data_IF_230690749975
#
_entry.id   IF_230690749975
#
_cell.length_a   1.000
_cell.length_b   1.000
_cell.length_c   1.000
_cell.angle_alpha   90.00
_cell.angle_beta   90.00
_cell.angle_gamma   90.00
#
_symmetry.space_group_name_H-M   'P 1'
#
loop_
_entity.id
_entity.type
_entity.pdbx_description
1 polymer ?
#
# COMPACT_ATOMS: atom_id res chain seq x y z
N UNK A 1 23.84 37.45 -3.79
CA UNK A 1 23.46 35.94 -3.49
C UNK A 1 22.64 35.87 -2.37
N UNK A 2 21.54 35.59 -1.64
CA UNK A 2 21.22 35.45 -0.54
C UNK A 2 22.06 34.80 0.50
N UNK A 3 22.33 34.93 1.91
CA UNK A 3 22.90 33.80 2.69
C UNK A 3 22.12 32.17 2.33
N UNK A 4 22.44 31.37 2.95
CA UNK A 4 21.66 30.05 3.05
C UNK A 4 20.94 30.45 4.17
N UNK A 5 19.51 29.90 4.13
CA UNK A 5 19.10 29.90 5.10
C UNK A 5 19.13 28.67 6.27
N UNK A 6 19.52 28.63 7.83
CA UNK A 6 20.15 27.57 8.36
C UNK A 6 18.71 26.76 8.57
N UNK A 7 18.79 25.72 9.80
CA UNK A 7 17.78 24.91 10.39
C UNK A 7 17.49 26.02 11.50
N UNK A 8 18.30 26.75 12.21
CA UNK A 8 17.80 27.65 13.20
C UNK A 8 16.90 29.00 12.67
N UNK A 9 17.24 29.09 11.38
CA UNK A 9 16.77 30.10 11.43
C UNK A 9 14.63 29.60 10.55
N UNK A 10 14.98 28.88 10.39
CA UNK A 10 13.72 27.51 9.95
C UNK A 10 12.87 27.91 11.16
N UNK A 11 13.73 27.53 12.34
CA UNK A 11 12.61 27.21 13.41
C UNK A 11 11.65 28.34 14.20
N UNK A 12 13.20 29.45 13.59
CA UNK A 12 12.50 31.25 14.10
C UNK A 12 11.38 31.55 13.50
N UNK A 13 10.59 30.65 12.09
CA UNK A 13 9.73 30.95 11.11
C UNK A 13 8.40 30.40 11.67
N UNK A 14 7.71 31.12 12.18
CA UNK A 14 6.05 30.61 12.36
C UNK A 14 5.64 29.82 11.08
N UNK A 15 5.05 28.73 11.22
CA UNK A 15 4.24 28.03 9.94
C UNK A 15 3.08 28.69 9.69
N UNK A 16 2.39 29.65 9.88
CA UNK A 16 1.13 30.74 9.35
C UNK A 16 2.13 31.69 8.22
N UNK A 17 3.68 31.79 8.22
CA UNK A 17 3.92 32.66 7.62
C UNK A 17 3.93 31.52 5.85
N UNK A 18 3.18 30.56 5.67
CA UNK A 18 3.30 29.99 4.82
C UNK A 18 2.05 30.08 4.27
N UNK A 19 2.19 30.72 2.70
CA UNK A 19 0.83 30.83 1.80
C UNK A 19 -0.17 29.54 2.13
N UNK A 20 -1.17 29.86 2.65
CA UNK A 20 -1.98 28.42 2.32
C UNK A 20 -2.40 28.27 3.84
N UNK A 21 -1.54 28.89 5.00
CA UNK A 21 -1.55 28.65 6.28
C UNK A 21 -2.59 29.38 7.01
N UNK A 22 -3.73 29.64 7.17
CA UNK A 22 -4.50 30.16 7.80
C UNK A 22 -4.96 30.07 9.55
N UNK A 23 -5.79 30.84 10.15
CA UNK A 23 -5.12 30.61 11.78
C UNK A 23 -6.48 29.20 12.03
N UNK A 24 -7.12 28.46 11.06
CA UNK A 24 -7.88 27.44 11.58
C UNK A 24 -6.84 26.10 10.73
N UNK A 25 -5.83 26.30 10.35
CA UNK A 25 -4.96 25.17 9.41
C UNK A 25 -3.67 25.42 10.18
N UNK A 26 -3.09 26.76 10.95
CA UNK A 26 -2.05 27.06 11.99
C UNK A 26 -2.74 25.85 13.32
N UNK A 27 -3.89 26.32 13.52
CA UNK A 27 -4.20 25.47 15.24
C UNK A 27 -4.06 24.10 14.70
N UNK A 28 -4.51 23.70 13.71
CA UNK A 28 -4.62 21.91 13.62
C UNK A 28 -3.19 21.62 13.32
N UNK A 29 -2.39 22.07 13.12
CA UNK A 29 -1.27 21.56 12.91
C UNK A 29 -0.16 22.20 14.54
N UNK A 30 -0.82 23.39 15.57
CA UNK A 30 -0.43 22.67 16.64
C UNK A 30 -0.64 21.75 17.65
N UNK A 31 -1.79 21.72 16.93
CA UNK A 31 -2.61 19.88 17.54
C UNK A 31 -1.41 18.82 17.20
N UNK A 32 -1.21 19.25 16.40
CA UNK A 32 0.20 17.98 15.95
C UNK A 32 1.63 17.88 16.33
N UNK A 33 1.48 19.48 17.31
CA UNK A 33 3.23 19.60 17.78
C UNK A 33 4.20 20.73 16.63
N UNK A 34 3.25 20.76 15.62
CA UNK A 34 3.86 22.24 14.04
C UNK A 34 3.91 23.76 14.70
N UNK A 35 4.56 24.26 15.25
CA UNK A 35 4.57 25.56 15.46
C UNK A 35 5.69 26.40 14.51
N UNK A 36 6.73 25.92 13.69
CA UNK A 36 7.47 26.70 13.43
C UNK A 36 7.62 26.08 11.61
N UNK A 37 8.27 26.71 11.20
CA UNK A 37 8.91 25.59 9.72
C UNK A 37 9.55 24.12 9.28
N UNK A 38 10.73 24.19 10.32
CA UNK A 38 11.51 23.72 10.52
C UNK A 38 10.79 22.51 11.41
N UNK A 39 9.71 22.64 12.68
CA UNK A 39 8.55 21.34 12.62
C UNK A 39 7.72 21.11 11.60
N UNK A 40 7.20 21.55 10.66
CA UNK A 40 6.60 21.05 9.58
C UNK A 40 7.42 20.33 8.32
N UNK A 41 8.89 20.44 8.63
CA UNK A 41 9.47 20.06 7.36
C UNK A 41 10.14 18.84 8.02
N UNK A 42 10.20 18.92 9.22
CA UNK A 42 10.61 17.43 10.26
C UNK A 42 9.39 16.84 10.82
N UNK A 43 8.33 17.27 10.82
CA UNK A 43 7.39 16.53 10.66
C UNK A 43 6.79 15.15 9.93
N UNK A 44 7.31 14.33 10.70
CA UNK A 44 6.82 13.03 9.52
C UNK A 44 5.82 12.23 10.31
N UNK A 45 4.47 12.18 9.10
CA UNK A 45 3.32 11.43 9.45
C UNK A 45 4.09 9.92 10.10
N UNK A 46 3.74 10.09 11.95
CA UNK A 46 3.84 8.84 12.58
C UNK A 46 2.83 8.81 13.20
N UNK A 47 2.29 7.50 13.13
CA UNK A 47 1.46 7.03 14.16
C UNK A 47 2.00 7.10 15.89
N UNK A 48 1.42 8.04 16.53
CA UNK A 48 1.67 8.61 17.98
C UNK A 48 2.42 6.93 18.88
N UNK A 49 3.41 6.48 18.29
CA UNK A 49 4.02 5.71 19.31
C UNK A 49 4.82 6.17 20.38
N UNK A 50 4.42 6.49 21.56
CA UNK A 50 4.99 6.73 22.97
C UNK A 50 6.57 5.86 22.70
N UNK A 51 7.35 7.11 22.58
CA UNK A 51 8.76 6.84 22.12
C UNK A 51 9.63 6.79 23.65
N UNK A 52 8.90 7.21 25.12
CA UNK A 52 9.82 7.48 26.10
C UNK A 52 9.52 5.83 26.74
N UNK A 53 8.89 4.82 26.55
CA UNK A 53 8.71 3.62 26.73
C UNK A 53 10.07 2.84 26.52
N UNK A 54 10.80 2.55 26.60
CA UNK A 54 11.78 2.09 25.92
C UNK A 54 11.35 0.55 26.88
N UNK A 55 11.63 -0.65 26.06
CA UNK A 55 11.51 -1.77 26.90
C UNK A 55 12.05 -2.94 25.89
N UNK A 56 13.21 -3.74 26.82
CA UNK A 56 13.39 -5.07 26.49
C UNK A 56 12.55 -6.10 25.55
N UNK A 57 13.10 -7.20 24.38
CA UNK A 57 11.75 -7.66 24.01
C UNK A 57 12.14 -9.07 24.97
N UNK A 58 13.00 -9.09 26.07
CA UNK A 58 12.51 -9.81 26.93
C UNK A 58 11.60 -9.27 28.38
N UNK A 59 10.94 -8.24 28.71
CA UNK A 59 10.15 -7.62 29.23
C UNK A 59 8.43 -7.87 29.08
N UNK A 60 8.51 -7.98 27.31
CA UNK A 60 7.15 -7.72 26.36
C UNK A 60 6.50 -8.97 26.51
N UNK A 61 5.11 -8.66 26.86
CA UNK A 61 4.23 -9.45 26.71
C UNK A 61 3.13 -9.52 25.12
N UNK A 62 2.79 -11.01 24.97
CA UNK A 62 2.39 -11.20 23.49
C UNK A 62 1.42 -10.22 23.12
N UNK A 63 1.13 -9.11 22.40
CA UNK A 63 -0.04 -8.61 22.24
C UNK A 63 0.57 -6.80 22.98
N UNK A 64 1.22 -6.46 23.71
CA UNK A 64 2.09 -5.32 24.28
C UNK A 64 2.29 -4.53 22.93
N UNK A 65 2.59 -3.41 22.74
CA UNK A 65 3.27 -2.67 21.95
C UNK A 65 4.34 -1.74 22.78
N UNK A 66 5.44 -1.73 22.06
CA UNK A 66 6.38 -1.05 22.58
C UNK A 66 7.84 -1.06 21.64
N UNK A 67 8.29 0.00 22.32
CA UNK A 67 9.41 0.42 21.35
C UNK A 67 10.92 -0.20 21.72
N UNK A 68 11.61 -0.95 20.54
CA UNK A 68 12.82 -2.02 20.85
C UNK A 68 13.76 -0.83 20.01
N UNK A 69 14.83 -0.62 20.76
CA UNK A 69 16.21 0.01 20.25
C UNK A 69 16.84 -1.44 19.66
N UNK A 70 17.04 -1.80 18.54
CA UNK A 70 17.59 -2.37 17.65
C UNK A 70 19.21 -2.13 17.39
N UNK A 71 20.10 -2.44 17.51
CA UNK A 71 21.42 -2.54 17.01
C UNK A 71 21.76 -3.55 15.96
N UNK A 72 22.40 -2.48 14.35
CA UNK A 72 22.46 -3.00 13.69
C UNK A 72 23.59 -3.41 13.99
N UNK A 73 24.27 -4.78 13.82
CA UNK A 73 25.25 -5.91 14.06
C UNK A 73 26.15 -5.35 12.66
N UNK A 74 25.94 -5.55 11.68
CA UNK A 74 25.82 -5.90 10.14
C UNK A 74 25.52 -4.92 9.28
N UNK A 75 25.92 -4.24 8.45
CA UNK A 75 25.85 -3.73 6.85
C UNK A 75 26.40 -4.01 6.59
N UNK A 76 26.27 -4.59 5.14
CA UNK A 76 27.35 -5.04 3.67
C UNK A 76 27.85 -3.45 2.75
N UNK A 77 27.53 -2.13 3.97
CA UNK A 77 28.01 -1.01 2.99
C UNK A 77 29.07 -0.42 4.24
N UNK A 78 30.10 -0.44 3.38
CA UNK A 78 31.50 -0.03 4.21
C UNK A 78 31.57 1.61 4.90
N UNK A 79 30.27 2.08 4.37
CA UNK A 79 30.91 4.01 5.01
C UNK A 79 29.38 4.00 5.88
N UNK A 80 29.69 4.80 6.70
CA UNK A 80 29.11 4.96 8.38
C UNK A 80 28.17 6.02 7.26
N UNK A 81 27.29 6.83 8.02
CA UNK A 81 25.90 8.12 7.42
C UNK A 81 26.51 8.90 7.16
N UNK A 82 27.38 9.50 8.43
CA UNK A 82 27.90 10.85 8.87
C UNK A 82 29.27 10.58 7.38
N UNK A 83 29.75 9.62 7.18
CA UNK A 83 30.98 9.71 5.96
C UNK A 83 30.36 9.90 4.98
N UNK A 84 29.70 9.36 4.51
CA UNK A 84 28.56 9.59 3.48
C UNK A 84 27.74 11.07 3.28
N UNK A 85 27.30 11.53 4.22
CA UNK A 85 27.01 12.78 3.64
C UNK A 85 28.41 14.05 4.03
N UNK A 86 28.98 13.29 4.42
CA UNK A 86 30.25 14.21 4.03
C UNK A 86 30.73 14.09 2.63
N UNK A 87 30.72 12.99 1.84
CA UNK A 87 31.24 12.57 0.90
C UNK A 87 30.16 12.68 -0.56
N UNK A 88 29.10 13.14 -0.40
CA UNK A 88 28.32 13.35 -1.21
C UNK A 88 28.77 14.64 -1.62
N UNK A 89 29.30 15.79 -0.84
CA UNK A 89 28.80 17.12 -0.64
C UNK A 89 30.64 17.54 -1.15
N UNK A 90 31.24 17.20 -0.25
CA UNK A 90 32.57 17.32 -0.52
C UNK A 90 33.29 16.08 -0.94
N UNK A 91 33.58 15.57 -1.93
CA UNK A 91 34.06 14.01 -2.48
C UNK A 91 35.36 14.65 -2.58
N UNK A 92 36.65 13.96 -2.15
CA UNK A 92 37.57 13.14 -2.62
C UNK A 92 37.80 12.64 -4.24
N UNK A 93 37.13 11.94 -4.39
CA UNK A 93 36.74 11.72 -6.01
C UNK A 93 35.55 11.25 -6.15
N UNK A 94 35.41 10.92 -7.53
CA UNK A 94 33.99 10.27 -8.52
C UNK A 94 33.72 8.91 -7.65
N UNK A 95 34.76 8.13 -7.16
CA UNK A 95 34.38 6.95 -6.75
C UNK A 95 33.96 7.22 -5.43
N UNK A 96 34.06 8.12 -4.70
CA UNK A 96 33.86 8.51 -3.34
C UNK A 96 32.31 8.70 -2.95
N UNK A 97 32.30 9.93 -4.29
CA UNK A 97 30.94 10.57 -4.18
C UNK A 97 29.68 9.24 -4.89
N UNK A 98 30.11 8.52 -5.90
CA UNK A 98 29.15 7.20 -6.18
C UNK A 98 28.64 6.24 -4.92
N UNK A 99 29.88 5.92 -3.97
CA UNK A 99 30.00 4.96 -2.55
C UNK A 99 29.23 5.86 -1.93
N UNK A 100 29.13 7.54 -1.23
CA UNK A 100 28.66 8.07 -0.80
C UNK A 100 27.05 8.14 -0.73
N UNK A 101 26.50 8.26 -2.17
CA UNK A 101 25.15 8.52 -2.84
C UNK A 101 24.99 6.52 -2.92
N UNK A 102 25.13 5.97 -2.55
CA UNK A 102 24.99 4.37 -3.11
C UNK A 102 24.55 4.20 -1.11
N UNK A 103 25.11 4.64 -0.45
CA UNK A 103 25.00 4.78 0.98
C UNK A 103 23.44 4.93 1.45
N UNK A 104 23.81 6.08 1.01
CA UNK A 104 22.21 7.25 1.26
C UNK A 104 21.40 7.08 0.53
N UNK A 105 21.05 6.24 -0.57
CA UNK A 105 20.23 5.54 -1.22
C UNK A 105 19.45 4.32 -0.59
N UNK A 106 20.28 3.56 0.01
CA UNK A 106 20.35 2.30 0.63
C UNK A 106 19.79 2.89 2.17
N UNK A 107 20.06 3.79 2.55
CA UNK A 107 19.41 4.56 4.13
C UNK A 107 17.79 4.76 3.59
N UNK A 108 17.59 5.40 2.61
CA UNK A 108 16.31 6.16 2.45
C UNK A 108 15.67 4.53 1.89
N UNK A 109 15.86 4.09 1.67
CA UNK A 109 14.84 2.64 0.91
C UNK A 109 14.94 1.89 2.02
N UNK A 110 15.94 1.43 2.80
CA UNK A 110 15.81 0.58 4.07
C UNK A 110 14.59 1.57 4.98
N UNK A 111 14.91 2.46 4.91
CA UNK A 111 13.66 3.09 5.63
C UNK A 111 12.44 3.07 5.53
N UNK A 112 12.33 3.43 4.16
CA UNK A 112 10.79 2.97 3.18
C UNK A 112 10.34 1.95 3.36
N UNK A 113 11.11 0.75 3.01
CA UNK A 113 10.93 -0.63 3.20
C UNK A 113 10.44 -1.03 4.80
N UNK A 114 11.02 -0.40 5.54
CA UNK A 114 10.64 -1.20 7.24
C UNK A 114 9.31 -0.59 7.37
N UNK A 115 9.07 0.52 7.12
CA UNK A 115 7.47 1.50 7.17
C UNK A 115 6.54 0.50 6.31
N UNK A 116 7.17 0.17 5.62
CA UNK A 116 5.60 -0.82 4.28
C UNK A 116 6.11 -2.04 5.06
N UNK A 117 6.74 -2.66 5.53
CA UNK A 117 6.84 -3.99 6.28
C UNK A 117 5.90 -3.74 7.36
N UNK A 118 6.11 -3.12 7.98
CA UNK A 118 5.44 -2.45 9.50
C UNK A 118 4.35 -2.26 9.21
N UNK A 119 3.21 -2.00 8.42
CA UNK A 119 2.29 -1.33 7.68
C UNK A 119 1.85 -2.83 6.98
N UNK A 120 2.04 -3.97 6.63
CA UNK A 120 1.72 -4.73 6.27
C UNK A 120 1.63 -5.66 7.65
N UNK A 121 2.51 -6.23 8.13
CA UNK A 121 2.44 -6.73 9.09
C UNK A 121 1.39 -6.28 10.48
N UNK A 122 0.87 -5.01 10.48
CA UNK A 122 0.03 -4.32 11.45
C UNK A 122 -0.99 -4.66 10.72
N UNK A 123 -1.48 -4.39 9.17
CA UNK A 123 -2.69 -5.45 8.35
C UNK A 123 -3.11 -6.71 8.60
N UNK A 124 -1.65 -7.42 8.79
CA UNK A 124 -2.33 -8.99 8.51
C UNK A 124 -2.61 -9.29 10.07
N UNK A 125 -2.22 -8.73 11.25
CA UNK A 125 -2.75 -8.85 12.26
C UNK A 125 -3.77 -8.86 12.57
N UNK A 126 -4.13 -7.36 12.67
CA UNK A 126 -5.94 -6.83 12.86
C UNK A 126 -7.02 -6.77 11.82
N UNK A 127 -6.21 -7.58 10.34
CA UNK A 127 -7.51 -7.62 9.51
C UNK A 127 -8.46 -8.60 9.73
N UNK A 128 -9.61 -8.88 9.59
CA UNK A 128 -10.46 -9.97 9.92
C UNK A 128 -10.89 -10.09 8.26
N UNK A 129 -9.96 -11.39 7.98
CA UNK A 129 -10.20 -11.91 6.70
C UNK A 129 -11.74 -12.62 6.18
N UNK A 130 -11.95 -12.07 5.32
CA UNK A 130 -13.12 -13.55 4.70
C UNK A 130 -12.36 -14.46 3.30
N UNK A 131 -12.74 -15.94 4.15
CA UNK A 131 -12.14 -17.20 2.83
C UNK A 131 -13.17 -16.87 2.46
N UNK A 132 -12.48 -16.59 0.73
CA UNK A 132 -13.55 -17.52 -0.50
C UNK A 132 -13.62 -18.65 -0.77
N UNK A 133 -14.58 -19.14 -1.31
CA UNK A 133 -14.82 -20.81 -1.63
C UNK A 133 -14.25 -20.51 -3.03
N UNK A 134 -13.59 -21.17 -3.39
CA UNK A 134 -12.48 -21.18 -4.76
C UNK A 134 -12.98 -22.40 -5.06
N UNK A 135 -13.72 -23.38 -4.86
CA UNK A 135 -13.81 -24.87 -5.33
C UNK A 135 -15.07 -24.82 -6.55
N UNK A 136 -15.87 -24.21 -6.81
CA UNK A 136 -17.23 -23.82 -7.02
C UNK A 136 -17.36 -23.75 -8.74
N UNK A 137 -18.32 -24.11 -9.09
CA UNK A 137 -18.57 -24.04 -10.60
C UNK A 137 -19.01 -22.92 -11.54
N UNK A 138 -18.81 -21.63 -10.66
CA UNK A 138 -19.24 -20.27 -11.35
C UNK A 138 -17.82 -19.66 -11.90
N UNK A 139 -16.76 -19.67 -11.50
CA UNK A 139 -15.72 -19.45 -12.35
C UNK A 139 -15.62 -20.22 -13.73
N UNK A 140 -15.92 -21.79 -13.72
CA UNK A 140 -15.59 -22.56 -14.62
C UNK A 140 -16.75 -22.72 -16.13
N UNK A 141 -17.89 -21.81 -15.63
CA UNK A 141 -18.91 -21.80 -16.06
C UNK A 141 -18.74 -20.26 -17.56
N UNK A 142 -18.32 -19.26 -16.38
CA UNK A 142 -18.06 -18.29 -16.54
C UNK A 142 -16.66 -18.55 -17.53
N UNK A 143 -15.37 -18.85 -17.65
CA UNK A 143 -14.44 -19.31 -18.76
C UNK A 143 -14.79 -20.35 -19.54
N UNK A 144 -15.97 -20.90 -19.58
CA UNK A 144 -16.66 -21.81 -20.94
C UNK A 144 -17.84 -21.10 -21.57
N UNK A 145 -18.29 -19.52 -21.42
CA UNK A 145 -18.94 -18.72 -21.53
C UNK A 145 -17.98 -17.87 -22.50
N UNK A 146 -16.74 -17.39 -22.21
CA UNK A 146 -16.07 -16.39 -23.07
C UNK A 146 -16.23 -16.67 -24.39
N UNK A 147 -16.04 -15.64 -25.30
CA UNK A 147 -15.82 -15.94 -27.02
C UNK A 147 -14.95 -16.16 -27.28
N UNK A 148 -13.82 -16.11 -26.41
CA UNK A 148 -12.40 -16.25 -26.64
C UNK A 148 -11.70 -17.00 -25.07
N UNK A 149 -10.67 -17.95 -25.80
CA UNK A 149 -9.73 -18.26 -24.69
C UNK A 149 -9.07 -17.66 -23.49
N UNK A 150 -8.91 -18.11 -22.51
CA UNK A 150 -7.84 -16.72 -21.96
C UNK A 150 -6.59 -17.29 -21.93
N UNK A 151 -5.84 -16.47 -21.97
CA UNK A 151 -4.28 -16.76 -22.60
C UNK A 151 -3.68 -17.02 -21.31
N UNK A 152 -2.64 -17.77 -20.88
CA UNK A 152 -1.68 -18.42 -20.07
C UNK A 152 -1.21 -17.68 -19.04
N UNK A 153 -1.16 -16.18 -19.40
CA UNK A 153 -0.77 -15.42 -18.10
C UNK A 153 -2.51 -14.82 -17.63
N UNK A 154 -3.12 -14.66 -18.26
CA UNK A 154 -4.70 -14.68 -17.48
C UNK A 154 -5.05 -15.94 -16.35
N UNK A 155 -5.24 -17.03 -17.09
CA UNK A 155 -5.55 -18.09 -16.20
C UNK A 155 -4.30 -18.42 -14.97
N UNK A 156 -2.77 -18.21 -14.69
CA UNK A 156 -2.13 -18.47 -13.92
C UNK A 156 -2.61 -16.77 -12.70
N UNK A 157 -2.93 -15.60 -13.26
CA UNK A 157 -3.13 -14.71 -12.83
C UNK A 157 -4.55 -14.95 -11.71
N UNK A 158 -5.29 -15.70 -12.55
CA UNK A 158 -6.65 -15.99 -11.90
C UNK A 158 -6.28 -16.97 -11.11
N UNK A 159 -5.37 -17.88 -10.95
CA UNK A 159 -5.18 -18.85 -9.77
C UNK A 159 -4.69 -18.35 -8.88
N UNK A 160 -3.59 -17.48 -9.29
CA UNK A 160 -2.80 -16.48 -8.27
C UNK A 160 -3.81 -15.64 -7.49
N UNK A 161 -4.86 -15.36 -8.26
CA UNK A 161 -6.02 -14.35 -7.36
C UNK A 161 -6.70 -15.36 -6.39
N UNK A 162 -7.10 -16.32 -6.58
CA UNK A 162 -7.76 -17.67 -6.27
C UNK A 162 -7.56 -18.02 -5.05
N UNK A 163 -6.23 -17.89 -4.89
CA UNK A 163 -5.19 -18.53 -3.86
C UNK A 163 -5.15 -17.67 -2.42
N UNK A 164 -5.11 -16.24 -3.07
CA UNK A 164 -5.26 -15.00 -1.93
C UNK A 164 -6.39 -14.91 -1.46
N UNK A 165 -7.44 -15.49 -2.44
CA UNK A 165 -8.84 -14.99 -1.38
C UNK A 165 -9.17 -15.94 -0.97
N UNK A 166 -8.81 -17.33 -1.16
CA UNK A 166 -8.68 -18.47 -0.35
C UNK A 166 -7.80 -18.37 1.44
N UNK A 167 -6.66 -17.27 1.18
CA UNK A 167 -6.04 -17.08 1.84
C UNK A 167 -6.44 -16.65 3.65
N UNK A 168 -5.94 -16.58 4.55
CA UNK A 168 -6.02 -16.33 6.18
C UNK A 168 -5.86 -14.66 6.30
N UNK A 169 -5.55 -14.16 5.23
CA UNK A 169 -5.11 -12.64 5.66
C UNK A 169 -6.43 -11.88 4.04
N UNK A 170 -6.93 -10.91 4.21
CA UNK A 170 -7.23 -10.12 3.06
C UNK A 170 -6.66 -9.84 1.86
N UNK A 171 -6.26 -10.04 0.29
CA UNK A 171 -6.03 -10.08 -0.38
C UNK A 171 -5.51 -8.59 -0.96
N UNK A 172 -4.36 -8.11 -0.93
CA UNK A 172 -3.90 -6.66 -1.47
C UNK A 172 -3.27 -6.80 -3.08
N UNK A 173 -3.48 -7.12 -3.77
CA UNK A 173 -3.07 -7.21 -5.13
C UNK A 173 -2.75 -6.37 -6.08
N UNK A 174 -2.02 -5.92 -6.69
CA UNK A 174 -1.89 -5.17 -7.61
C UNK A 174 -2.10 -5.81 -8.85
N UNK A 175 -3.04 -5.81 -10.01
CA UNK A 175 -3.09 -6.25 -11.70
C UNK A 175 -2.65 -5.46 -11.94
N UNK A 176 -1.11 -5.44 -12.73
CA UNK A 176 -0.75 -4.85 -14.06
C UNK A 176 -0.40 -5.52 -15.35
N UNK A 177 -0.83 -4.99 -16.48
CA UNK A 177 -0.94 -5.39 -18.00
C UNK A 177 -0.69 -4.15 -18.89
N UNK A 178 -0.82 -4.11 -19.81
CA UNK A 178 -0.95 -3.01 -20.94
C UNK A 178 -2.42 -2.79 -21.23
N UNK A 179 -2.36 -1.71 -21.72
CA UNK A 179 -4.21 -1.93 -22.59
C UNK A 179 -4.50 -2.94 -23.24
N UNK A 180 -5.76 -3.09 -23.15
CA UNK A 180 -5.95 -4.52 -24.23
C UNK A 180 -5.24 -6.17 -23.47
N UNK A 181 -4.80 -6.05 -22.70
CA UNK A 181 -4.04 -7.59 -22.31
C UNK A 181 -5.61 -8.26 -21.31
N UNK A 182 -6.25 -7.59 -20.97
CA UNK A 182 -7.58 -8.24 -20.34
C UNK A 182 -7.83 -7.97 -18.86
N UNK A 183 -7.31 -7.32 -18.41
CA UNK A 183 -7.51 -6.53 -17.01
C UNK A 183 -8.66 -7.01 -16.34
N UNK A 184 -10.06 -6.42 -17.24
CA UNK A 184 -11.54 -6.89 -16.86
C UNK A 184 -11.70 -7.82 -17.29
N UNK A 185 -11.33 -8.97 -17.45
CA UNK A 185 -11.32 -10.70 -17.45
C UNK A 185 -10.91 -10.88 -16.09
N UNK A 186 -9.77 -10.57 -15.79
CA UNK A 186 -9.30 -11.22 -14.83
C UNK A 186 -9.95 -10.49 -13.47
N UNK A 187 -9.98 -9.20 -13.25
CA UNK A 187 -11.29 -8.41 -12.23
C UNK A 187 -12.46 -9.67 -11.99
N UNK A 188 -13.41 -9.61 -13.13
CA UNK A 188 -14.71 -10.14 -13.30
C UNK A 188 -14.56 -11.94 -12.58
N UNK A 189 -13.44 -12.70 -12.94
CA UNK A 189 -13.09 -13.42 -12.84
C UNK A 189 -13.05 -13.95 -10.73
N UNK A 190 -12.34 -12.58 -10.45
CA UNK A 190 -12.06 -12.15 -8.84
C UNK A 190 -13.38 -11.78 -8.34
N UNK A 191 -14.20 -11.19 -8.88
CA UNK A 191 -15.27 -10.94 -8.19
C UNK A 191 -16.06 -12.07 -8.31
N UNK A 192 -16.33 -12.89 -8.80
CA UNK A 192 -17.00 -14.06 -9.26
C UNK A 192 -16.65 -15.06 -8.26
N UNK A 193 -15.88 -15.52 -7.97
CA UNK A 193 -15.08 -16.15 -6.97
C UNK A 193 -15.81 -15.36 -5.15
N UNK A 194 -15.71 -14.22 -5.19
CA UNK A 194 -16.41 -13.72 -4.31
C UNK A 194 -18.08 -13.93 -4.21
N UNK A 195 -18.74 -13.74 -5.32
CA UNK A 195 -19.99 -14.10 -5.58
C UNK A 195 -20.29 -15.70 -5.22
N UNK A 196 -19.32 -16.35 -5.67
CA UNK A 196 -19.91 -18.25 -5.62
C UNK A 196 -20.16 -18.14 -4.09
N UNK A 197 -19.43 -17.73 -2.89
CA UNK A 197 -19.14 -17.33 -1.38
C UNK A 197 -20.06 -17.17 -1.00
N UNK A 198 -21.13 -16.38 -1.34
CA UNK A 198 -22.35 -16.14 -1.44
C UNK A 198 -21.82 -14.01 -0.51
N UNK A 199 -21.12 -13.83 -0.75
CA UNK A 199 -20.69 -12.21 -1.15
C UNK A 199 -20.32 -11.50 -2.49
N UNK A 200 -20.43 -10.08 -2.20
CA UNK A 200 -20.81 -9.45 -2.95
C UNK A 200 -19.38 -8.84 -3.71
N UNK A 201 -18.92 -8.43 -5.22
CA UNK A 201 -17.98 -7.70 -5.39
C UNK A 201 -18.28 -6.16 -5.92
N UNK A 202 -17.73 -5.58 -5.84
CA UNK A 202 -17.41 -4.16 -5.81
C UNK A 202 -16.55 -3.48 -7.33
N UNK A 203 -17.07 -2.90 -8.13
CA UNK A 203 -15.69 -2.52 -9.13
C UNK A 203 -15.61 -1.14 -9.37
N UNK A 204 -14.61 -0.30 -9.05
CA UNK A 204 -14.38 0.91 -8.33
C UNK A 204 -13.92 1.67 -9.74
N UNK A 205 -14.39 2.73 -10.49
CA UNK A 205 -13.54 3.62 -11.42
C UNK A 205 -13.88 5.21 -11.32
N UNK A 206 -12.46 5.50 -11.77
CA UNK A 206 -12.55 7.18 -11.34
C UNK A 206 -13.09 8.11 -11.77
N UNK A 207 -13.98 7.64 -13.00
CA UNK A 207 -14.64 8.32 -13.68
C UNK A 207 -16.30 7.89 -14.28
N UNK A 208 -16.85 8.49 -14.40
CA UNK A 208 -18.46 8.09 -14.97
C UNK A 208 -18.55 7.35 -16.02
N UNK A 209 -17.72 8.17 -16.97
CA UNK A 209 -17.57 7.00 -18.19
C UNK A 209 -17.07 6.05 -18.35
N UNK A 210 -15.98 5.77 -17.57
CA UNK A 210 -14.96 4.27 -17.14
C UNK A 210 -16.16 3.24 -16.70
N UNK A 211 -17.00 3.95 -15.22
CA UNK A 211 -17.91 3.18 -14.59
C UNK A 211 -18.89 2.31 -16.09
N UNK A 212 -19.62 3.08 -16.84
CA UNK A 212 -20.56 2.92 -17.59
C UNK A 212 -19.66 1.84 -18.62
N UNK A 213 -18.62 2.29 -19.32
CA UNK A 213 -17.80 1.49 -20.04
C UNK A 213 -17.22 -0.23 -19.27
N UNK A 214 -17.41 -0.38 -18.25
CA UNK A 214 -17.16 -1.13 -17.03
C UNK A 214 -18.69 -2.06 -17.21
N UNK A 215 -19.34 -1.37 -16.65
CA UNK A 215 -20.84 -1.81 -16.55
C UNK A 215 -21.25 -2.46 -18.06
N UNK A 216 -21.36 -1.69 -18.87
CA UNK A 216 -21.37 -2.03 -20.40
C UNK A 216 -21.01 -4.18 -20.94
N UNK A 217 -19.61 -3.49 -20.69
CA UNK A 217 -18.24 -5.04 -21.07
C UNK A 217 -18.82 -6.19 -20.09
N UNK A 218 -19.01 -5.81 -18.97
CA UNK A 218 -18.94 -6.93 -17.47
C UNK A 218 -20.58 -7.31 -17.71
N UNK A 219 -21.58 -6.64 -18.16
CA UNK A 219 -22.87 -6.97 -18.08
C UNK A 219 -23.07 -8.38 -19.44
N UNK A 220 -22.16 -7.74 -20.70
CA UNK A 220 -22.38 -9.04 -21.83
C UNK A 220 -21.42 -9.92 -21.14
N UNK A 221 -20.10 -10.09 -20.54
CA UNK A 221 -19.59 -11.02 -20.59
C UNK A 221 -20.32 -11.88 -19.03
N UNK A 222 -21.37 -11.68 -18.44
CA UNK A 222 -21.74 -12.53 -17.68
C UNK A 222 -23.12 -12.77 -18.11
N UNK A 223 -23.26 -12.26 -19.17
CA UNK A 223 -24.95 -12.66 -19.99
C UNK A 223 -24.84 -14.39 -20.13
N UNK A 224 -26.01 -14.74 -19.21
CA UNK A 224 -26.37 -16.03 -19.19
C UNK A 224 -25.80 -16.59 -17.89
N UNK A 225 -25.04 -16.26 -17.68
CA UNK A 225 -24.67 -16.47 -16.05
C UNK A 225 -26.15 -16.58 -15.23
N UNK A 226 -25.90 -17.65 -14.01
CA UNK A 226 -27.22 -18.02 -13.21
C UNK A 226 -26.56 -17.89 -11.91
N UNK A 227 -26.84 -17.41 -10.75
CA UNK A 227 -26.19 -17.87 -9.24
C UNK A 227 -27.25 -18.18 -8.18
N UNK A 228 -27.50 -18.96 -7.53
CA UNK A 228 -28.07 -19.41 -6.55
C UNK A 228 -28.59 -18.33 -5.05
N UNK A 229 -29.91 -17.99 -5.30
CA UNK A 229 -30.46 -17.02 -4.76
C UNK A 229 -31.56 -17.92 -3.91
N UNK A 230 -31.20 -18.18 -2.59
CA UNK A 230 -32.56 -18.93 -2.37
C UNK A 230 -33.76 -18.20 -1.13
N UNK A 231 -33.31 -16.53 -1.68
CA UNK A 231 -34.19 -15.37 -0.62
C UNK A 231 -35.02 -15.07 -2.22
N UNK A 232 -34.60 -15.21 -3.61
CA UNK A 232 -35.31 -15.31 -4.78
C UNK A 232 -36.46 -16.38 -5.09
N UNK A 233 -37.43 -15.89 -5.39
CA UNK A 233 -38.78 -17.03 -5.90
C UNK A 233 -38.61 -17.99 -6.80
N UNK A 234 -37.07 -17.82 -7.45
CA UNK A 234 -36.81 -18.72 -8.50
C UNK A 234 -35.72 -19.35 -8.24
N UNK A 235 -35.52 -19.26 -6.64
CA UNK A 235 -34.06 -20.12 -6.33
C UNK A 235 -32.73 -19.20 -7.38
N UNK A 236 -32.80 -18.94 -8.12
CA UNK A 236 -31.50 -18.45 -8.55
C UNK A 236 -31.86 -17.06 -8.92
N UNK A 237 -30.79 -15.94 -9.17
CA UNK A 237 -30.13 -14.94 -10.02
C UNK A 237 -29.28 -14.66 -10.64
N UNK A 238 -29.87 -13.83 -11.98
CA UNK A 238 -28.73 -13.42 -12.73
C UNK A 238 -27.38 -12.81 -12.81
#
# INVERSE_FOLDING_TARGET
>A
MSEPITLRDLQAIDVAVLKGIGDKRKSSLSDYGVENVLDLLTTYPRRWVDRTNEARVADLQAGQEALVIVEIRTVPERIDRTSALRGIHLPESILAKEESRRRLAFDELLRVQTVLVGRKRAFERNSRSIRHVVDGELLSRFVAALPFPLTGAQRRVIEEISHDLAGAHPMHRLLQGDVGSGKTVVAVAAMLVAVQGKHQGALMAPTEVLAEQHYAGVTKMVEGLQVPDPDNLFGDRP
#
